data_IF_046650060613
#
_entry.id   IF_046650060613
#
_cell.length_a   1.000
_cell.length_b   1.000
_cell.length_c   1.000
_cell.angle_alpha   90.00
_cell.angle_beta   90.00
_cell.angle_gamma   90.00
#
_symmetry.space_group_name_H-M   'P 1'
#
loop_
_entity.id
_entity.type
_entity.pdbx_description
1 polymer ?
#
# COMPACT_ATOMS: atom_id res chain seq x y z
N UNK A 1 -6.29 7.56 -0.91
CA UNK A 1 -7.41 7.47 0.22
C UNK A 1 -8.29 8.86 -0.68
N UNK A 2 -8.71 8.83 -1.69
CA UNK A 2 -9.09 10.15 -2.22
C UNK A 2 -10.63 10.24 -1.07
N UNK A 3 -11.18 9.52 -0.81
CA UNK A 3 -12.52 9.65 0.11
C UNK A 3 -12.21 10.48 1.47
N UNK A 4 -11.37 10.24 2.12
CA UNK A 4 -11.31 10.74 3.47
C UNK A 4 -10.34 12.20 2.99
N UNK A 5 -8.89 12.31 2.59
CA UNK A 5 -8.77 13.75 1.97
C UNK A 5 -8.97 14.23 0.81
N UNK A 6 -9.98 13.73 -0.42
CA UNK A 6 -10.05 14.78 -0.98
C UNK A 6 -11.12 15.37 -1.07
N UNK A 7 -12.44 15.28 -0.11
CA UNK A 7 -13.56 15.47 0.00
C UNK A 7 -13.31 16.08 1.27
N UNK A 8 -12.36 16.01 2.20
CA UNK A 8 -12.67 16.93 3.73
C UNK A 8 -13.64 15.78 4.44
N UNK A 9 -13.90 14.69 4.47
CA UNK A 9 -15.06 13.89 5.52
C UNK A 9 -14.26 12.90 6.49
N UNK A 10 -15.05 13.40 7.70
CA UNK A 10 -14.65 12.36 8.89
C UNK A 10 -14.75 10.88 8.36
N UNK A 11 -14.13 9.75 8.40
CA UNK A 11 -13.98 8.68 8.56
C UNK A 11 -13.66 8.09 9.45
N UNK A 12 -14.00 6.65 9.66
CA UNK A 12 -13.19 5.84 11.13
C UNK A 12 -12.33 5.29 10.18
N UNK A 13 -11.21 6.14 11.23
CA UNK A 13 -9.75 5.52 10.87
C UNK A 13 -9.30 5.12 12.21
N UNK A 14 -8.59 3.57 12.75
CA UNK A 14 -8.05 2.88 13.76
C UNK A 14 -7.06 1.86 13.36
N UNK A 15 -6.54 1.61 14.33
CA UNK A 15 -5.61 0.68 14.30
C UNK A 15 -6.18 -1.00 14.30
N UNK A 16 -5.90 -2.01 13.57
CA UNK A 16 -6.33 -3.02 13.66
C UNK A 16 -5.84 -3.63 15.15
N UNK A 17 -4.91 -3.54 15.53
CA UNK A 17 -4.75 -4.69 16.38
C UNK A 17 -4.35 -3.90 17.89
N UNK A 18 -4.07 -4.48 19.19
CA UNK A 18 -4.07 -3.63 20.17
C UNK A 18 -5.17 -2.91 20.54
N UNK A 19 -6.41 -3.50 20.38
CA UNK A 19 -7.98 -2.38 20.90
C UNK A 19 -8.23 -2.57 22.36
N UNK A 20 -7.58 -4.20 22.81
CA UNK A 20 -7.95 -4.34 23.67
C UNK A 20 -7.14 -3.74 25.30
N UNK A 21 -5.83 -2.45 24.50
CA UNK A 21 -5.70 -1.43 25.62
C UNK A 21 -5.63 -0.59 25.72
N UNK A 22 -5.24 -0.01 26.61
CA UNK A 22 -4.65 1.35 26.39
C UNK A 22 -4.17 2.10 25.52
N UNK A 23 -4.87 3.11 24.76
CA UNK A 23 -3.45 3.43 23.72
C UNK A 23 -2.35 4.09 24.30
N UNK A 24 -1.33 3.95 23.94
CA UNK A 24 -0.23 4.96 24.77
C UNK A 24 0.83 6.04 23.53
N UNK A 25 0.02 6.03 22.53
CA UNK A 25 0.83 6.83 21.60
C UNK A 25 -0.23 7.68 20.85
N UNK A 26 0.24 8.78 19.66
CA UNK A 26 -0.96 9.22 18.93
C UNK A 26 -0.25 9.48 17.67
N UNK A 27 -0.73 9.38 16.66
CA UNK A 27 -0.24 9.62 15.31
C UNK A 27 -1.06 10.49 14.46
N UNK A 28 -0.24 11.23 13.49
CA UNK A 28 -1.70 12.21 12.43
C UNK A 28 -0.64 11.01 11.29
N UNK A 29 -2.02 11.15 10.13
CA UNK A 29 -2.03 10.46 9.11
C UNK A 29 -1.56 11.31 7.74
N UNK A 30 -0.35 10.97 6.99
CA UNK A 30 0.38 12.20 5.92
C UNK A 30 -0.18 11.57 4.56
N UNK A 31 0.17 11.83 3.01
CA UNK A 31 0.33 11.24 2.31
C UNK A 31 1.95 11.10 1.81
N UNK A 32 2.28 10.26 0.93
CA UNK A 32 4.00 10.42 0.54
C UNK A 32 3.79 10.60 -0.78
N UNK A 33 2.61 11.04 -1.48
CA UNK A 33 2.91 11.81 -3.05
C UNK A 33 3.83 13.48 -2.92
N UNK A 34 4.45 13.15 -4.49
CA UNK A 34 5.14 14.90 -4.67
C UNK A 34 4.72 16.33 -4.44
N UNK A 35 3.78 15.87 -4.71
CA UNK A 35 2.76 17.54 -5.00
C UNK A 35 1.66 17.71 -4.12
N UNK A 36 1.65 17.02 -2.72
CA UNK A 36 0.68 17.04 -2.19
C UNK A 36 0.90 17.25 -0.66
N UNK A 37 0.29 18.21 0.43
CA UNK A 37 0.40 18.07 1.67
C UNK A 37 -1.07 17.49 2.23
N UNK A 38 -1.37 16.30 1.42
CA UNK A 38 -2.87 15.36 1.79
C UNK A 38 -2.50 14.51 3.56
N UNK A 39 -3.32 15.81 4.72
CA UNK A 39 -2.98 15.44 5.86
C UNK A 39 -4.64 14.78 6.63
N UNK A 40 -4.65 13.58 7.19
CA UNK A 40 -6.08 13.46 7.95
C UNK A 40 -5.92 13.91 9.29
N UNK A 41 -5.74 15.30 9.79
CA UNK A 41 -6.29 15.98 10.68
C UNK A 41 -7.77 15.68 11.65
N UNK A 42 -8.53 15.34 11.22
CA UNK A 42 -9.87 14.97 12.28
C UNK A 42 -9.83 13.50 12.26
N UNK A 43 -9.98 13.34 13.69
CA UNK A 43 -10.21 11.57 13.93
C UNK A 43 -12.07 11.19 15.02
N UNK A 44 -12.14 10.17 14.86
CA UNK A 44 -13.13 9.94 15.77
C UNK A 44 -12.42 9.51 17.30
N UNK A 45 -12.86 10.13 18.23
CA UNK A 45 -10.95 9.84 19.24
C UNK A 45 -13.23 9.76 20.46
N UNK A 46 -13.68 8.64 21.07
CA UNK A 46 -14.37 8.49 22.08
C UNK A 46 -15.54 9.12 21.72
N UNK A 47 -16.23 10.08 22.37
CA UNK A 47 -17.58 10.81 22.25
C UNK A 47 -16.82 11.97 21.39
N UNK A 48 -16.42 12.36 20.83
CA UNK A 48 -15.39 13.46 19.58
C UNK A 48 -15.17 13.42 18.69
N UNK A 49 -14.58 14.34 18.20
CA UNK A 49 -13.41 14.31 17.04
C UNK A 49 -11.80 14.83 17.35
N UNK A 50 -11.05 14.54 17.17
CA UNK A 50 -9.65 15.00 17.65
C UNK A 50 -8.98 15.24 16.57
N UNK A 51 -7.92 16.24 16.71
CA UNK A 51 -6.53 16.28 15.31
C UNK A 51 -5.45 14.59 15.66
N UNK A 52 -5.60 14.21 15.84
CA UNK A 52 -4.46 12.78 16.17
C UNK A 52 -5.33 11.89 16.39
N UNK A 53 -5.17 10.43 15.76
CA UNK A 53 -5.49 9.46 16.54
C UNK A 53 -4.67 8.96 17.79
N UNK A 54 -5.81 8.13 18.49
CA UNK A 54 -5.03 6.97 19.19
C UNK A 54 -4.20 5.76 18.67
N UNK A 55 -3.30 5.21 19.27
CA UNK A 55 -2.32 4.21 18.85
C UNK A 55 -1.77 3.25 19.86
N UNK A 56 -1.53 2.17 19.32
CA UNK A 56 -0.75 1.12 20.21
C UNK A 56 0.77 2.07 20.66
N UNK A 57 1.61 1.62 20.96
CA UNK A 57 3.14 1.53 20.80
C UNK A 57 3.83 1.29 19.65
N UNK A 58 4.62 1.63 19.40
CA UNK A 58 5.08 1.81 17.78
C UNK A 58 6.39 0.90 18.06
N UNK A 59 5.97 -0.28 17.11
CA UNK A 59 6.87 -1.10 16.96
C UNK A 59 7.72 -1.07 15.46
N UNK A 60 8.69 -1.08 14.71
CA UNK A 60 9.24 -1.04 13.91
C UNK A 60 9.57 -2.03 13.29
N UNK A 61 9.89 -3.28 14.24
CA UNK A 61 9.85 -4.77 13.81
C UNK A 61 8.31 -5.21 13.14
N UNK A 62 7.10 -4.93 14.02
CA UNK A 62 5.44 -5.09 13.69
C UNK A 62 4.95 -3.79 13.43
N UNK A 63 5.15 -3.29 12.52
CA UNK A 63 4.52 -2.07 12.79
C UNK A 63 2.64 -1.86 12.81
N UNK A 64 1.99 -1.45 13.28
CA UNK A 64 0.66 -1.63 13.60
C UNK A 64 -0.51 -1.49 11.97
N UNK A 65 -1.38 -2.23 11.71
CA UNK A 65 -1.92 -2.32 10.33
C UNK A 65 -3.05 -1.03 10.92
N UNK A 66 -3.40 -0.65 10.24
CA UNK A 66 -4.49 0.56 10.20
C UNK A 66 -5.48 0.33 9.31
N UNK A 67 -6.76 0.10 9.76
CA UNK A 67 -8.35 0.40 8.99
C UNK A 67 -8.61 1.64 8.84
N UNK A 68 -9.29 1.85 7.61
CA UNK A 68 -10.12 2.98 7.17
C UNK A 68 -11.63 2.18 6.84
N UNK A 69 -12.42 2.59 7.36
CA UNK A 69 -13.62 1.63 7.34
C UNK A 69 -14.43 2.66 6.65
N UNK A 70 -15.58 2.60 6.16
CA UNK A 70 -16.98 3.01 5.41
C UNK A 70 -16.58 3.91 4.21
N UNK A 71 -15.04 3.68 3.53
CA UNK A 71 -14.72 4.53 2.29
C UNK A 71 -15.23 3.12 1.50
N UNK A 72 -14.70 3.68 0.11
CA UNK A 72 -14.77 2.91 -1.22
C UNK A 72 -15.87 3.38 -2.23
N UNK A 73 -16.52 4.59 -1.79
CA UNK A 73 -17.33 4.71 -3.41
C UNK A 73 -16.81 5.01 -4.61
N UNK A 74 -15.30 5.79 -4.65
CA UNK A 74 -14.43 5.85 -5.35
C UNK A 74 -13.32 5.72 -5.09
N UNK A 75 -12.89 4.77 -4.52
CA UNK A 75 -11.31 4.17 -4.19
C UNK A 75 -10.90 3.54 -5.71
N UNK A 76 -11.54 2.68 -6.01
CA UNK A 76 -11.06 1.97 -7.26
C UNK A 76 -11.04 3.00 -8.27
N UNK A 77 -11.55 4.06 -9.10
CA UNK A 77 -11.69 5.17 -10.02
C UNK A 77 -10.81 6.30 -9.57
N UNK A 78 -10.47 6.37 -8.75
CA UNK A 78 -9.67 7.37 -8.35
C UNK A 78 -8.42 6.94 -7.55
N UNK A 79 -8.10 5.51 -7.54
CA UNK A 79 -7.24 4.44 -7.72
C UNK A 79 -6.36 5.04 -8.84
N UNK A 80 -4.76 5.12 -9.00
CA UNK A 80 -5.09 5.69 -10.80
C UNK A 80 -3.34 5.41 -10.72
N UNK A 81 -2.73 5.92 -11.37
CA UNK A 81 -1.26 5.32 -11.87
C UNK A 81 -0.49 6.71 -11.53
N UNK A 82 -1.01 7.91 -10.70
CA UNK A 82 -0.59 8.77 -10.40
C UNK A 82 0.45 8.43 -9.51
N UNK A 83 1.53 9.62 -9.70
CA UNK A 83 2.67 9.25 -8.56
C UNK A 83 2.97 7.37 -8.81
N UNK A 84 2.36 7.08 -9.50
CA UNK A 84 3.28 5.37 -9.63
C UNK A 84 2.87 4.34 -8.88
N UNK A 85 1.66 4.50 -8.47
CA UNK A 85 1.00 3.52 -7.02
C UNK A 85 0.09 2.32 -7.94
N UNK A 86 -0.58 3.05 -8.74
CA UNK A 86 -1.69 2.24 -9.57
C UNK A 86 -3.13 1.52 -8.12
N UNK A 87 -3.41 0.57 -8.77
CA UNK A 87 -4.29 -0.07 -8.51
C UNK A 87 -3.83 -1.00 -6.96
N UNK A 88 -4.75 -1.20 -6.06
CA UNK A 88 -4.47 -1.51 -5.03
C UNK A 88 -4.84 -3.41 -4.89
N UNK A 89 -4.44 -4.00 -4.68
CA UNK A 89 -5.25 -5.39 -4.11
C UNK A 89 -6.19 -5.20 -3.19
N UNK A 90 -7.54 -6.07 -3.93
CA UNK A 90 -8.67 -6.12 -3.63
C UNK A 90 -9.09 -7.44 -3.15
N UNK A 91 -10.19 -7.85 -1.93
CA UNK A 91 -10.75 -8.73 -1.75
C UNK A 91 -12.50 -8.58 -1.82
N UNK A 92 -13.33 -9.10 -2.23
CA UNK A 92 -14.77 -9.58 -1.56
C UNK A 92 -14.59 -10.27 -0.38
N UNK A 93 -15.68 -9.48 0.22
CA UNK A 93 -15.83 -10.28 1.99
C UNK A 93 -17.58 -10.61 1.86
N UNK A 94 -17.63 -12.09 2.06
CA UNK A 94 -19.37 -12.26 2.22
C UNK A 94 -19.49 -12.35 3.53
N UNK A 95 -20.62 -11.92 4.09
CA UNK A 95 -20.78 -12.39 5.30
C UNK A 95 -22.44 -12.97 5.72
N UNK A 96 -21.74 -14.43 5.82
CA UNK A 96 -23.39 -15.07 5.75
C UNK A 96 -24.36 -14.47 7.16
N UNK A 97 -25.87 -14.90 7.12
CA UNK A 97 -26.36 -14.64 8.36
C UNK A 97 -25.90 -15.89 9.45
N UNK A 98 -25.66 -17.09 8.79
CA UNK A 98 -25.00 -18.34 10.38
C UNK A 98 -23.30 -17.42 10.76
N UNK A 99 -22.84 -16.32 10.36
CA UNK A 99 -22.04 -16.04 11.04
C UNK A 99 -20.68 -16.37 10.03
N UNK A 100 -20.49 -17.43 9.04
CA UNK A 100 -19.68 -17.89 8.49
C UNK A 100 -19.37 -16.47 7.47
N UNK A 101 -17.76 -16.68 7.09
CA UNK A 101 -16.81 -15.52 6.20
C UNK A 101 -16.60 -16.42 5.50
N UNK A 102 -16.86 -15.64 3.68
CA UNK A 102 -15.91 -16.29 2.61
C UNK A 102 -15.70 -15.20 2.09
N UNK A 103 -14.25 -15.53 1.53
CA UNK A 103 -13.28 -14.04 0.68
C UNK A 103 -13.23 -14.42 -1.00
N UNK A 104 -13.33 -13.36 -1.67
CA UNK A 104 -12.67 -14.25 -3.16
C UNK A 104 -11.81 -12.60 -3.46
N UNK A 105 -10.53 -13.04 -3.93
CA UNK A 105 -9.58 -12.35 -4.37
C UNK A 105 -10.13 -11.52 -6.15
N UNK A 106 -10.48 -10.30 -5.91
CA UNK A 106 -10.97 -9.79 -6.86
C UNK A 106 -10.17 -9.41 -7.75
N UNK A 107 -8.81 -8.45 -7.20
CA UNK A 107 -8.02 -8.27 -7.87
C UNK A 107 -6.54 -7.96 -7.20
N UNK A 108 -5.55 -8.24 -7.86
CA UNK A 108 -4.09 -8.27 -7.82
C UNK A 108 -3.25 -7.31 -6.80
N UNK A 109 -3.82 -6.48 -8.11
CA UNK A 109 -3.37 -4.81 -8.04
C UNK A 109 -2.33 -4.67 -8.51
N UNK A 110 -1.49 -3.40 -9.18
CA UNK A 110 -0.61 -3.29 -9.92
C UNK A 110 0.63 -4.08 -10.26
N UNK A 111 1.76 -4.65 -10.76
CA UNK A 111 2.80 -4.62 -10.31
C UNK A 111 4.16 -3.28 -11.01
N UNK A 112 4.85 -2.90 -10.86
CA UNK A 112 6.06 -2.16 -11.06
C UNK A 112 6.15 -2.46 -13.04
N UNK A 113 5.97 -3.82 -13.40
CA UNK A 113 5.95 -3.76 -14.55
C UNK A 113 4.75 -2.96 -15.30
N UNK A 114 3.03 -3.23 -14.83
CA UNK A 114 2.21 -2.21 -14.76
C UNK A 114 2.47 -0.89 -15.80
N UNK A 115 2.82 -0.50 -14.55
CA UNK A 115 3.66 0.87 -14.28
C UNK A 115 4.26 1.05 -15.68
N UNK A 116 5.49 0.24 -15.70
CA UNK A 116 6.55 0.80 -16.24
C UNK A 116 5.71 0.91 -18.21
N UNK A 117 5.18 0.03 -18.38
CA UNK A 117 3.92 -0.24 -19.48
C UNK A 117 3.22 1.01 -19.67
N UNK A 118 2.49 1.27 -18.53
CA UNK A 118 1.65 2.45 -19.05
C UNK A 118 2.21 3.78 -19.16
N UNK A 119 3.63 4.17 -18.65
CA UNK A 119 4.73 5.12 -19.22
C UNK A 119 5.50 4.63 -20.64
N UNK A 120 5.04 3.34 -21.36
CA UNK A 120 5.44 2.96 -22.73
C UNK A 120 6.94 2.52 -22.59
N UNK A 121 7.65 2.06 -21.14
CA UNK A 121 8.59 1.55 -21.23
C UNK A 121 8.08 -0.07 -21.39
N UNK A 122 8.97 -0.46 -22.01
CA UNK A 122 9.20 -2.34 -21.99
C UNK A 122 10.16 -3.07 -20.77
N UNK A 123 9.30 -3.76 -20.18
CA UNK A 123 10.13 -4.15 -18.54
C UNK A 123 10.54 -5.65 -19.22
N UNK A 124 10.14 -5.94 -20.27
CA UNK A 124 10.88 -7.07 -20.89
C UNK A 124 12.57 -6.70 -21.50
N UNK A 125 12.43 -5.49 -22.27
CA UNK A 125 13.72 -5.11 -22.86
C UNK A 125 14.33 -4.55 -21.77
N UNK A 126 14.00 -3.41 -20.66
CA UNK A 126 14.60 -3.52 -19.75
C UNK A 126 15.40 -4.97 -18.64
N UNK A 127 14.34 -5.66 -18.64
CA UNK A 127 15.41 -6.76 -17.53
C UNK A 127 16.41 -7.16 -18.89
N UNK A 128 15.93 -7.36 -20.41
CA UNK A 128 17.08 -8.22 -20.92
C UNK A 128 18.33 -7.43 -21.17
N UNK A 129 18.67 -5.85 -21.13
CA UNK A 129 19.23 -4.87 -21.11
C UNK A 129 20.15 -5.28 -19.40
N UNK A 130 19.27 -5.18 -18.47
CA UNK A 130 19.91 -5.16 -17.54
C UNK A 130 21.16 -6.50 -16.76
N UNK A 131 20.29 -7.79 -17.15
CA UNK A 131 21.16 -8.96 -17.62
C UNK A 131 22.40 -8.74 -18.47
N UNK A 132 22.19 -8.04 -19.49
CA UNK A 132 23.43 -7.63 -20.30
C UNK A 132 24.43 -7.04 -19.66
N UNK A 133 23.95 -5.94 -18.82
CA UNK A 133 24.96 -4.89 -17.83
C UNK A 133 25.64 -5.55 -16.90
N UNK A 134 24.76 -6.72 -15.91
CA UNK A 134 25.51 -7.60 -15.42
C UNK A 134 26.92 -8.71 -15.62
N UNK A 135 26.44 -9.14 -16.71
CA UNK A 135 27.14 -9.86 -17.17
C UNK A 135 28.51 -9.01 -17.52
N UNK A 136 28.75 -8.00 -17.84
CA UNK A 136 29.59 -7.05 -18.02
C UNK A 136 30.37 -6.90 -16.86
N UNK A 137 29.90 -7.11 -15.86
CA UNK A 137 30.69 -6.44 -14.32
C UNK A 137 31.90 -7.48 -14.01
N UNK A 138 32.55 -7.18 -13.12
CA UNK A 138 33.53 -7.94 -12.61
C UNK A 138 32.46 -8.83 -11.36
N UNK A 139 31.56 -9.34 -11.22
CA UNK A 139 31.10 -9.78 -10.21
C UNK A 139 31.03 -11.38 -10.53
N UNK A 140 31.37 -12.43 -9.47
CA UNK A 140 31.55 -13.64 -9.39
C UNK A 140 29.81 -14.04 -10.57
N UNK A 141 29.74 -15.64 -11.00
CA UNK A 141 28.16 -15.71 -11.13
C UNK A 141 26.84 -15.88 -10.44
N UNK A 142 27.89 -16.14 -9.18
CA UNK A 142 26.32 -16.03 -8.04
C UNK A 142 25.70 -14.87 -7.59
N UNK A 143 26.85 -13.93 -7.60
CA UNK A 143 26.22 -12.49 -7.50
C UNK A 143 25.22 -11.82 -8.67
N UNK A 144 26.23 -12.32 -10.03
CA UNK A 144 25.55 -11.90 -10.82
C UNK A 144 23.80 -12.46 -10.85
N UNK A 145 24.00 -13.36 -10.58
CA UNK A 145 22.18 -14.43 -10.93
C UNK A 145 21.71 -13.85 -10.02
N UNK A 146 21.56 -13.67 -8.83
CA UNK A 146 21.05 -12.85 -7.69
C UNK A 146 20.52 -11.48 -7.37
N UNK A 147 21.28 -10.72 -8.64
CA UNK A 147 21.04 -9.59 -8.78
C UNK A 147 20.33 -9.66 -9.86
N UNK A 148 20.17 -10.00 -10.91
CA UNK A 148 19.09 -10.67 -12.19
C UNK A 148 18.08 -11.23 -11.37
N UNK A 149 17.97 -12.11 -10.64
CA UNK A 149 16.86 -12.88 -9.51
C UNK A 149 16.15 -11.13 -8.68
N UNK A 150 16.57 -10.46 -8.31
CA UNK A 150 16.47 -9.34 -7.24
C UNK A 150 15.54 -8.28 -8.05
N UNK A 151 15.92 -8.07 -9.23
CA UNK A 151 16.03 -7.05 -10.24
C UNK A 151 14.23 -7.26 -11.00
N UNK A 152 14.49 -8.89 -11.26
CA UNK A 152 13.34 -9.71 -12.16
C UNK A 152 11.77 -9.77 -11.33
N UNK A 153 12.22 -9.85 -10.26
CA UNK A 153 11.21 -10.10 -8.51
C UNK A 153 10.96 -8.64 -8.38
N UNK A 154 11.60 -7.49 -8.48
CA UNK A 154 11.24 -6.24 -8.42
C UNK A 154 10.28 -5.58 -9.52
N UNK A 155 10.64 -6.32 -10.61
CA UNK A 155 9.60 -5.90 -11.49
C UNK A 155 8.47 -5.78 -11.91
N UNK A 156 8.15 -6.89 -11.06
CA UNK A 156 6.89 -8.27 -11.15
C UNK A 156 6.47 -8.13 -9.65
N UNK A 157 6.91 -7.21 -8.73
CA UNK A 157 6.34 -6.49 -7.62
C UNK A 157 5.52 -5.91 -7.25
N UNK A 158 4.43 -5.69 -6.02
CA UNK A 158 3.40 -4.91 -6.28
C UNK A 158 3.99 -3.34 -6.14
N UNK A 159 3.38 -2.76 -6.33
CA UNK A 159 3.92 -1.28 -6.11
C UNK A 159 3.70 -0.78 -4.92
N UNK A 160 3.34 -1.11 -3.97
CA UNK A 160 3.34 -1.03 -2.53
C UNK A 160 4.10 -1.34 -1.75
N UNK A 161 4.85 -0.55 -0.78
CA UNK A 161 5.83 -1.59 0.49
C UNK A 161 5.27 -3.11 0.65
N UNK A 162 5.57 -4.04 0.06
CA UNK A 162 5.59 -5.52 1.16
C UNK A 162 6.21 -6.14 2.11
N UNK A 163 5.92 -6.58 3.04
CA UNK A 163 7.47 -7.62 3.51
C UNK A 163 7.77 -8.80 3.16
N UNK A 164 9.10 -8.78 2.53
CA UNK A 164 9.78 -9.90 2.40
C UNK A 164 9.55 -11.11 3.20
#
# INVERSE_FOLDING_TARGET
MPDAWGIDQLFPVLPLEGLDKPPEGRAVLLDITCDSDGTIDHYIDGDGVATTMPMPPYDPENPPLLGFFMVGAYQEILGNMHNLFGDTASVDVFVFPDGSVETELSDEGDSVADMLEYVQLDPIALLAKFRDQVKETDLDAELQAQFVEEFEAGLYGYTYLEDE
#
